data_IF_670136723667
#
_entry.id   IF_670136723667
#
_cell.length_a   1.000
_cell.length_b   1.000
_cell.length_c   1.000
_cell.angle_alpha   90.00
_cell.angle_beta   90.00
_cell.angle_gamma   90.00
#
_symmetry.space_group_name_H-M   'P 1'
#
loop_
_entity.id
_entity.type
_entity.pdbx_description
1 polymer ?
#
# COMPACT_ATOMS: atom_id res chain seq x y z
N UNK A 1 1.31 7.06 -13.04
CA UNK A 1 0.97 5.53 -13.56
C UNK A 1 1.86 4.76 -12.89
N UNK A 2 3.67 5.23 -12.29
CA UNK A 2 4.12 4.60 -11.41
C UNK A 2 4.01 4.91 -9.72
N UNK A 3 3.41 5.74 -9.98
CA UNK A 3 2.69 6.38 -8.02
C UNK A 3 1.42 5.42 -8.03
N UNK A 4 0.69 5.38 -9.02
CA UNK A 4 -0.57 4.68 -8.73
C UNK A 4 -1.03 2.99 -8.77
N UNK A 5 0.55 2.34 -8.61
CA UNK A 5 0.67 1.28 -9.56
C UNK A 5 1.70 0.76 -8.20
N UNK A 6 2.02 1.89 -7.33
CA UNK A 6 3.48 1.80 -6.57
C UNK A 6 2.59 1.72 -4.77
N UNK A 7 0.97 2.72 -5.08
CA UNK A 7 0.02 2.09 -4.02
C UNK A 7 -0.43 0.64 -3.73
N UNK A 8 -0.26 0.15 -4.64
CA UNK A 8 -0.52 -1.51 -4.40
C UNK A 8 0.44 -1.98 -3.64
N UNK A 9 0.78 -2.21 -3.33
CA UNK A 9 2.17 -2.85 -2.13
C UNK A 9 1.80 -4.09 -1.77
N UNK A 10 2.30 -4.98 -1.55
CA UNK A 10 1.94 -6.17 -0.67
C UNK A 10 1.38 -5.93 0.51
N UNK A 11 1.67 -4.87 1.33
CA UNK A 11 1.16 -4.77 3.04
C UNK A 11 -0.25 -4.29 2.78
N UNK A 12 -0.48 -3.12 1.40
CA UNK A 12 -1.71 -2.87 1.50
C UNK A 12 -2.61 -3.77 1.10
N UNK A 13 -2.64 -4.72 0.21
CA UNK A 13 -3.13 -5.27 -0.40
C UNK A 13 -3.45 -6.90 0.77
N UNK A 14 -2.28 -7.01 1.26
CA UNK A 14 -2.28 -8.38 2.77
C UNK A 14 -3.57 -7.53 3.86
N UNK A 15 -3.23 -5.77 3.88
CA UNK A 15 -3.93 -5.47 5.05
C UNK A 15 -5.38 -5.71 4.57
N UNK A 16 -6.06 -5.13 3.42
CA UNK A 16 -7.37 -5.16 2.75
C UNK A 16 -7.95 -6.49 2.67
N UNK A 17 -7.01 -7.74 2.23
CA UNK A 17 -7.22 -8.83 2.31
C UNK A 17 -7.80 -9.83 3.93
N UNK A 18 -7.09 -9.25 4.72
CA UNK A 18 -7.39 -9.51 6.08
C UNK A 18 -8.88 -8.95 6.83
N UNK A 19 -8.53 -7.93 6.64
CA UNK A 19 -9.79 -6.93 7.07
C UNK A 19 -11.13 -7.60 6.32
N UNK A 20 -11.31 -8.10 5.17
CA UNK A 20 -11.83 -8.33 4.16
C UNK A 20 -12.65 -9.74 4.57
N UNK A 21 -11.58 -10.89 5.13
CA UNK A 21 -11.57 -11.79 5.52
C UNK A 21 -12.26 -11.75 7.09
N UNK A 22 -11.92 -10.83 7.94
CA UNK A 22 -12.68 -10.48 9.00
C UNK A 22 -13.73 -9.93 9.40
N UNK A 23 -14.06 -8.91 8.09
CA UNK A 23 -15.36 -8.09 8.47
C UNK A 23 -15.78 -8.04 6.98
N UNK A 24 -15.59 -9.14 5.91
CA UNK A 24 -16.29 -8.91 4.93
C UNK A 24 -16.39 -7.80 4.28
N UNK A 25 -17.99 -7.16 3.62
CA UNK A 25 -18.23 -5.71 3.47
C UNK A 25 -18.44 -5.06 4.38
N UNK A 26 -18.09 -5.23 5.54
CA UNK A 26 -19.08 -3.93 6.29
C UNK A 26 -17.74 -2.69 6.14
N UNK A 27 -16.70 -2.85 5.77
CA UNK A 27 -15.40 -1.74 5.75
C UNK A 27 -15.27 -1.08 4.51
N UNK A 28 -16.34 -1.51 3.25
CA UNK A 28 -16.19 -0.86 2.02
C UNK A 28 -17.06 0.29 1.91
N UNK A 29 -17.65 0.95 2.54
CA UNK A 29 -17.92 2.51 2.76
C UNK A 29 -16.51 2.82 2.85
N UNK A 30 -15.31 2.43 3.17
CA UNK A 30 -14.19 3.86 3.63
C UNK A 30 -13.35 3.76 2.13
N UNK A 31 -13.58 3.04 1.15
CA UNK A 31 -12.92 3.00 -0.04
C UNK A 31 -13.31 4.15 -0.85
N UNK A 32 -14.61 4.71 -1.02
CA UNK A 32 -14.64 5.64 -1.92
C UNK A 32 -13.88 7.40 -0.89
N UNK A 33 -14.07 7.43 0.38
CA UNK A 33 -13.54 8.34 1.14
C UNK A 33 -11.92 8.14 0.99
N UNK A 34 -11.36 7.13 1.08
CA UNK A 34 -9.75 6.69 1.09
C UNK A 34 -9.63 7.00 -0.56
N UNK A 35 -10.24 6.90 -1.38
CA UNK A 35 -9.91 7.19 -2.92
C UNK A 35 -10.11 8.77 -3.32
N UNK A 36 -11.12 9.07 -2.56
CA UNK A 36 -11.24 10.89 -2.51
C UNK A 36 -10.03 11.45 -1.68
N UNK A 37 -9.59 11.25 -0.19
CA UNK A 37 -8.24 11.90 0.30
C UNK A 37 -7.18 11.46 -0.29
N UNK A 38 -6.82 10.49 -1.14
CA UNK A 38 -6.04 9.44 -1.83
C UNK A 38 -5.61 10.92 -2.89
N UNK A 39 -6.72 10.84 -4.24
CA UNK A 39 -6.63 11.81 -5.02
C UNK A 39 -6.57 13.48 -4.81
N UNK A 40 -7.15 13.90 -3.51
CA UNK A 40 -6.70 14.87 -3.13
C UNK A 40 -5.44 15.33 -2.83
N UNK A 41 -4.76 14.25 -2.18
CA UNK A 41 -3.55 14.54 -1.61
C UNK A 41 -2.49 14.19 -3.21
N UNK A 42 -2.70 13.14 -3.69
CA UNK A 42 -1.79 13.25 -4.71
C UNK A 42 -1.80 14.33 -5.62
N UNK A 43 -3.22 15.30 -5.93
CA UNK A 43 -3.34 15.88 -6.63
C UNK A 43 -2.32 17.31 -6.01
N UNK A 44 -2.40 17.62 -5.10
CA UNK A 44 -1.77 18.77 -4.01
C UNK A 44 -0.33 18.20 -4.22
N UNK A 45 0.31 17.24 -4.23
CA UNK A 45 2.05 16.91 -4.24
C UNK A 45 2.02 16.83 -5.50
N UNK A 46 1.48 16.92 -6.51
CA UNK A 46 1.26 16.80 -8.08
C UNK A 46 1.87 18.84 -8.40
N UNK A 47 0.97 19.21 -8.02
CA UNK A 47 0.09 20.96 -8.21
C UNK A 47 1.81 21.71 -7.66
N UNK A 48 1.88 21.09 -6.29
CA UNK A 48 3.57 21.42 -5.44
C UNK A 48 4.77 21.36 -6.27
N UNK A 49 4.60 19.89 -6.60
CA UNK A 49 6.22 19.66 -7.77
C UNK A 49 6.10 20.31 -8.99
N UNK A 50 4.97 20.50 -9.50
CA UNK A 50 4.76 21.58 -10.92
C UNK A 50 5.37 22.78 -10.67
N UNK A 51 4.54 23.29 -9.10
CA UNK A 51 4.78 24.57 -9.06
C UNK A 51 6.23 24.99 -8.39
N UNK A 52 6.51 24.46 -7.23
CA UNK A 52 8.03 24.35 -7.11
C UNK A 52 9.16 24.06 -7.20
N UNK A 53 9.22 23.40 -8.72
CA UNK A 53 10.38 22.82 -9.21
C UNK A 53 11.39 22.29 -8.62
N UNK A 54 10.99 21.60 -7.12
CA UNK A 54 11.93 21.51 -6.37
C UNK A 54 11.05 19.93 -5.34
N UNK A 55 11.72 19.08 -5.25
CA UNK A 55 10.91 18.50 -4.27
C UNK A 55 10.87 18.44 -2.87
N UNK A 56 9.45 18.10 -2.14
CA UNK A 56 8.94 18.70 -1.03
C UNK A 56 10.17 18.77 0.23
N UNK A 57 10.83 17.72 0.32
CA UNK A 57 12.28 17.81 1.22
C UNK A 57 12.95 19.12 1.07
N UNK A 58 12.80 19.70 -0.38
CA UNK A 58 13.56 21.08 -0.26
C UNK A 58 13.14 22.21 0.17
N UNK A 59 11.37 22.26 -0.07
CA UNK A 59 10.12 23.16 0.24
C UNK A 59 10.21 23.05 1.62
N UNK A 60 10.32 22.06 2.11
CA UNK A 60 10.45 22.21 4.06
C UNK A 60 12.33 22.54 4.36
N UNK A 61 12.54 22.47 3.41
CA UNK A 61 14.31 23.27 4.18
C UNK A 61 14.33 24.44 4.03
N UNK A 62 13.69 25.01 2.84
CA UNK A 62 13.45 26.41 2.79
C UNK A 62 12.60 27.28 3.71
N UNK A 63 11.61 26.38 4.24
CA UNK A 63 9.91 27.11 4.99
C UNK A 63 10.38 26.74 6.20
N UNK A 64 10.95 26.01 6.64
CA UNK A 64 10.81 25.73 7.98
C UNK A 64 12.57 25.60 8.67
N UNK A 65 12.48 25.87 10.17
CA UNK A 65 13.40 25.26 10.81
C UNK A 65 14.06 23.74 10.53
N UNK A 66 15.41 23.85 10.41
CA UNK A 66 16.03 22.71 10.50
C UNK A 66 15.38 21.44 11.84
N UNK A 67 15.36 21.90 12.91
CA UNK A 67 15.21 20.57 13.83
C UNK A 67 13.16 19.95 12.73
N UNK A 68 12.26 20.51 12.31
CA UNK A 68 11.29 19.99 11.86
C UNK A 68 11.84 19.13 10.44
N UNK A 69 12.13 19.64 9.88
CA UNK A 69 13.55 18.63 8.83
C UNK A 69 13.74 17.53 8.71
N UNK A 70 14.41 17.24 10.26
CA UNK A 70 15.31 16.35 10.49
C UNK A 70 14.31 15.40 11.30
N UNK A 71 12.75 15.87 11.98
CA UNK A 71 11.80 15.31 12.64
C UNK A 71 11.08 14.52 11.80
N UNK A 72 10.70 15.33 10.48
CA UNK A 72 10.02 14.92 9.11
C UNK A 72 10.62 13.63 8.52
N UNK A 73 12.56 13.59 8.40
CA UNK A 73 12.72 12.99 8.05
C UNK A 73 12.74 11.65 8.30
N UNK A 74 13.20 11.71 9.73
CA UNK A 74 12.75 10.15 10.70
C UNK A 74 11.65 9.57 10.64
N UNK A 75 10.42 10.50 11.00
CA UNK A 75 9.52 9.76 10.67
C UNK A 75 9.20 9.26 9.30
N UNK A 76 9.30 9.63 7.80
CA UNK A 76 9.30 9.05 6.63
C UNK A 76 10.30 7.71 6.92
N UNK A 77 11.68 8.00 7.62
CA UNK A 77 12.62 6.94 7.14
C UNK A 77 12.05 5.65 7.93
N UNK A 78 11.73 5.85 8.89
CA UNK A 78 11.06 5.26 9.96
C UNK A 78 9.47 4.29 9.54
N UNK A 79 8.57 5.12 8.57
CA UNK A 79 7.16 4.81 8.30
C UNK A 79 8.02 3.65 6.97
N UNK A 80 8.87 4.14 5.95
CA UNK A 80 9.15 3.11 4.96
C UNK A 80 9.57 1.74 5.60
N UNK A 81 10.56 2.01 6.50
CA UNK A 81 11.32 0.85 7.26
C UNK A 81 10.71 -0.33 7.66
N UNK A 82 9.54 0.20 8.38
CA UNK A 82 8.17 -0.60 8.55
C UNK A 82 7.70 -0.97 7.00
N UNK A 83 7.22 -0.05 6.32
CA UNK A 83 6.30 -0.68 4.74
C UNK A 83 7.50 -1.58 4.26
N UNK A 84 8.35 -1.53 4.30
CA UNK A 84 9.52 -2.78 3.51
C UNK A 84 9.38 -3.93 4.39
N UNK A 85 9.82 -3.79 5.46
CA UNK A 85 9.61 -4.67 6.64
C UNK A 85 7.56 -5.81 6.07
N UNK A 86 6.88 -4.82 6.30
CA UNK A 86 5.80 -5.56 5.82
C UNK A 86 5.13 -6.00 4.52
N UNK A 87 5.83 -5.47 3.48
CA UNK A 87 5.98 -6.04 2.49
C UNK A 87 6.71 -7.31 1.93
N UNK A 88 8.13 -7.39 2.66
CA UNK A 88 8.52 -8.51 3.18
C UNK A 88 7.82 -9.75 3.84
N UNK A 89 7.27 -9.16 4.86
CA UNK A 89 6.53 -9.93 5.45
C UNK A 89 5.13 -10.99 4.60
N UNK A 90 4.80 -9.88 3.91
CA UNK A 90 3.13 -10.14 3.18
C UNK A 90 3.89 -11.12 2.12
N UNK A 91 4.86 -10.70 0.94
CA UNK A 91 5.33 -11.81 0.09
C UNK A 91 6.00 -13.06 0.84
N UNK A 92 6.56 -12.98 1.62
CA UNK A 92 6.63 -14.46 2.52
C UNK A 92 5.50 -15.47 2.76
N UNK A 93 4.41 -14.71 3.81
CA UNK A 93 3.25 -15.20 4.12
C UNK A 93 2.30 -15.67 2.47
N UNK A 94 2.36 -14.86 1.44
CA UNK A 94 1.90 -15.30 0.49
C UNK A 94 2.35 -17.01 -0.47
N UNK A 95 4.00 -16.84 -0.54
CA UNK A 95 4.26 -17.84 -1.11
C UNK A 95 4.35 -19.16 -0.72
N UNK A 96 4.26 -18.97 1.20
CA UNK A 96 3.88 -19.89 1.73
C UNK A 96 2.37 -20.21 1.55
N UNK A 97 1.65 -19.85 1.37
CA UNK A 97 0.36 -20.43 0.33
C UNK A 97 0.58 -21.49 -0.69
N UNK A 98 1.79 -21.54 -1.43
CA UNK A 98 1.99 -22.02 -2.66
C UNK A 98 2.79 -23.23 -2.22
N UNK A 99 3.52 -22.80 -1.68
CA UNK A 99 5.53 -23.75 -1.33
C UNK A 99 5.17 -24.02 0.18
N UNK A 100 4.37 -25.15 0.97
CA UNK A 100 4.81 -25.57 2.25
C UNK A 100 5.97 -25.44 3.19
N UNK A 101 6.98 -24.28 2.91
CA UNK A 101 8.16 -23.92 3.79
C UNK A 101 8.01 -23.17 5.03
N UNK A 102 8.84 -23.00 6.08
CA UNK A 102 8.55 -22.40 6.90
C UNK A 102 8.98 -21.04 6.76
N UNK A 103 7.97 -19.89 7.46
CA UNK A 103 8.14 -18.38 7.65
C UNK A 103 9.52 -18.09 7.80
N UNK A 104 10.25 -18.16 8.41
CA UNK A 104 11.22 -17.86 8.70
C UNK A 104 12.63 -17.87 7.51
N UNK A 105 13.14 -18.98 7.31
CA UNK A 105 13.67 -19.11 6.30
C UNK A 105 13.61 -18.54 4.74
N UNK A 106 11.77 -18.33 4.39
CA UNK A 106 11.64 -18.27 3.17
C UNK A 106 11.46 -16.73 3.45
N UNK A 107 11.21 -15.26 4.62
CA UNK A 107 11.70 -14.27 4.77
C UNK A 107 13.53 -14.20 4.15
N UNK A 108 13.90 -14.48 5.01
CA UNK A 108 15.16 -14.54 4.70
C UNK A 108 15.91 -14.43 3.21
N UNK A 109 15.14 -15.94 2.57
CA UNK A 109 15.45 -15.81 0.96
C UNK A 109 14.76 -14.76 0.24
N UNK A 110 13.34 -14.54 0.61
CA UNK A 110 13.32 -12.72 -0.43
C UNK A 110 13.66 -12.01 -0.37
N UNK A 111 14.09 -11.68 1.71
CA UNK A 111 15.26 -10.69 2.13
C UNK A 111 16.58 -10.65 0.89
N UNK A 112 17.02 -11.60 0.91
CA UNK A 112 18.20 -11.73 0.35
C UNK A 112 17.99 -11.31 -1.40
N UNK A 113 17.24 -12.29 -1.76
CA UNK A 113 16.80 -12.18 -3.08
C UNK A 113 16.67 -10.51 -3.64
N UNK A 114 15.30 -9.71 -2.75
CA UNK A 114 15.59 -8.64 -3.18
C UNK A 114 16.90 -7.68 -3.32
N UNK A 115 17.58 -7.86 -2.32
CA UNK A 115 19.05 -7.21 -1.85
C UNK A 115 19.70 -7.25 -2.94
N UNK A 116 20.07 -8.56 -3.71
CA UNK A 116 20.51 -9.02 -4.70
C UNK A 116 20.07 -8.28 -5.75
N UNK A 117 18.77 -8.51 -6.18
CA UNK A 117 17.94 -7.52 -7.15
C UNK A 117 18.58 -6.35 -7.24
N UNK A 118 18.24 -5.60 -5.97
CA UNK A 118 18.46 -4.38 -5.93
C UNK A 118 20.08 -3.81 -6.25
N UNK A 119 21.27 -4.43 -6.10
CA UNK A 119 22.32 -3.89 -5.84
C UNK A 119 22.90 -4.50 -7.66
N UNK A 120 22.95 -5.76 -7.81
CA UNK A 120 23.11 -5.94 -9.20
C UNK A 120 22.19 -5.57 -11.08
N UNK A 121 21.07 -5.40 -10.07
CA UNK A 121 19.90 -5.14 -11.33
C UNK A 121 19.58 -3.35 -11.41
N UNK A 122 20.00 -3.13 -13.14
CA UNK A 122 20.02 -1.49 -13.93
C UNK A 122 18.24 -1.34 -13.35
N UNK A 123 17.98 -0.05 -12.96
CA UNK A 123 16.70 0.10 -12.90
C UNK A 123 15.83 0.35 -14.22
N UNK A 124 16.74 0.19 -14.98
CA UNK A 124 15.93 0.62 -16.65
C UNK A 124 15.09 -0.92 -17.04
N UNK A 125 16.14 -1.86 -16.43
CA UNK A 125 15.90 -3.31 -16.60
C UNK A 125 14.80 -3.80 -15.80
N UNK A 126 14.34 -3.83 -14.90
CA UNK A 126 13.86 -3.55 -13.45
C UNK A 126 12.53 -2.88 -13.63
N UNK A 127 12.07 -1.90 -14.02
CA UNK A 127 11.16 -1.46 -14.39
C UNK A 127 10.12 -1.85 -15.51
N UNK A 128 10.92 -2.54 -16.81
CA UNK A 128 10.70 -2.90 -17.72
C UNK A 128 9.88 -4.63 -16.63
N UNK A 129 10.22 -5.40 -16.21
CA UNK A 129 9.75 -6.30 -15.36
C UNK A 129 8.45 -6.09 -14.23
N UNK A 130 8.56 -5.21 -13.69
CA UNK A 130 7.49 -4.72 -13.02
C UNK A 130 6.35 -4.69 -13.71
N UNK A 131 6.37 -3.45 -14.62
CA UNK A 131 4.90 -3.38 -16.24
C UNK A 131 4.65 -4.63 -16.10
N UNK A 132 5.50 -5.84 -16.41
CA UNK A 132 4.65 -7.16 -16.28
C UNK A 132 4.20 -7.66 -15.32
N UNK A 133 4.09 -7.60 -14.32
CA UNK A 133 3.86 -8.06 -12.95
C UNK A 133 3.08 -7.05 -12.54
N UNK A 134 2.89 -5.86 -13.01
CA UNK A 134 1.55 -5.57 -13.03
C UNK A 134 0.13 -6.15 -13.73
N UNK A 135 0.28 -7.18 -15.10
CA UNK A 135 -0.81 -7.29 -15.52
C UNK A 135 -0.90 -8.62 -14.32
N UNK A 136 -0.42 -9.01 -13.27
CA UNK A 136 -0.84 -10.08 -12.33
C UNK A 136 -2.30 -9.61 -11.21
N UNK A 137 -2.22 -7.85 -11.40
CA UNK A 137 -3.45 -7.44 -10.78
C UNK A 137 -4.81 -7.55 -11.38
N UNK A 138 -4.67 -7.88 -12.72
CA UNK A 138 -5.98 -8.30 -13.42
C UNK A 138 -6.73 -9.77 -13.07
N UNK A 139 -5.87 -10.44 -12.26
CA UNK A 139 -6.12 -11.69 -11.35
C UNK A 139 -7.46 -11.48 -10.95
N UNK A 140 -7.53 -10.11 -9.81
CA UNK A 140 -8.55 -9.58 -9.00
C UNK A 140 -9.62 -9.76 -10.02
N UNK A 141 -9.52 -9.24 -11.20
CA UNK A 141 -10.58 -8.86 -11.91
C UNK A 141 -11.36 -10.34 -12.40
N UNK A 142 -10.16 -11.34 -12.66
CA UNK A 142 -10.48 -12.87 -12.94
C UNK A 142 -11.35 -13.50 -12.05
N UNK A 143 -11.06 -13.37 -10.69
CA UNK A 143 -11.74 -13.74 -9.61
C UNK A 143 -12.75 -12.86 -9.27
N UNK A 144 -13.29 -12.11 -9.84
CA UNK A 144 -14.76 -11.17 -9.79
C UNK A 144 -15.49 -12.24 -10.61
N UNK A 145 -15.24 -12.57 -12.09
CA UNK A 145 -15.86 -13.49 -12.68
C UNK A 145 -16.64 -15.33 -12.38
N UNK A 146 -15.72 -15.52 -11.14
CA UNK A 146 -15.70 -16.88 -10.81
C UNK A 146 -16.11 -16.96 -9.43
N UNK A 147 -16.14 -15.76 -8.29
CA UNK A 147 -16.72 -15.39 -7.39
C UNK A 147 -18.36 -14.72 -7.39
N UNK A 148 -19.43 -15.74 -6.83
CA UNK A 148 -20.94 -15.26 -6.83
C UNK A 148 -20.10 -14.10 -5.77
N UNK A 149 -20.59 -12.78 -6.42
CA UNK A 149 -20.67 -11.51 -5.88
C UNK A 149 -22.14 -10.92 -5.92
N UNK A 150 -22.40 -10.77 -4.53
CA UNK A 150 -23.70 -10.14 -4.60
C UNK A 150 -23.67 -8.52 -4.29
N UNK A 151 -23.67 -8.20 -5.44
CA UNK A 151 -23.43 -6.62 -6.03
C UNK A 151 -24.55 -5.63 -5.52
N UNK A 152 -25.50 -6.06 -4.66
CA UNK A 152 -26.43 -5.52 -3.96
C UNK A 152 -26.04 -4.98 -2.47
N UNK A 153 -25.48 -6.32 -2.17
CA UNK A 153 -24.53 -6.19 -0.66
C UNK A 153 -23.32 -5.20 -0.89
N UNK A 154 -22.37 -5.06 -2.17
CA UNK A 154 -21.30 -4.49 -2.42
C UNK A 154 -21.71 -2.94 -2.42
N UNK A 155 -23.06 -2.54 -2.93
CA UNK A 155 -23.47 -1.20 -2.88
C UNK A 155 -23.75 -0.94 -2.08
N UNK A 156 -25.03 -1.76 -1.32
CA UNK A 156 -25.34 -1.17 -0.02
C UNK A 156 -24.16 -0.80 0.95
N UNK A 157 -23.49 -2.24 1.26
CA UNK A 157 -22.22 -1.47 1.82
C UNK A 157 -20.99 -0.33 1.84
N UNK A 158 -21.20 -0.03 0.56
CA UNK A 158 -19.86 0.96 0.03
C UNK A 158 -21.07 2.47 0.71
N UNK A 159 -22.39 2.67 0.51
CA UNK A 159 -23.09 3.88 0.37
C UNK A 159 -23.39 3.71 1.77
N UNK A 160 -23.64 2.89 2.77
CA UNK A 160 -24.26 2.50 4.18
C UNK A 160 -22.54 2.56 5.01
N UNK A 161 -22.75 3.34 5.85
CA UNK A 161 -21.58 3.31 6.42
C UNK A 161 -21.95 2.57 8.19
N UNK A 162 -20.89 1.49 8.22
CA UNK A 162 -21.20 0.52 9.34
C UNK A 162 -20.24 0.68 9.75
N UNK A 163 -20.76 1.35 11.40
CA UNK A 163 -19.79 1.54 12.39
C UNK A 163 -19.65 0.64 13.86
N UNK A 164 -18.14 -0.13 13.88
CA UNK A 164 -18.83 -1.12 15.13
C UNK A 164 -17.21 -0.24 15.92
N UNK A 165 -17.64 0.10 17.11
CA UNK A 165 -16.57 0.31 17.81
C UNK A 165 -15.59 -0.71 18.87
N UNK A 166 -15.75 -2.05 18.61
CA UNK A 166 -14.22 -2.75 18.35
C UNK A 166 -13.16 -2.08 18.28
N UNK A 167 -12.30 -2.28 19.10
CA UNK A 167 -10.73 -2.55 18.96
C UNK A 167 -10.31 -3.06 17.42
N UNK A 168 -10.80 -4.08 17.15
CA UNK A 168 -10.35 -4.98 15.96
C UNK A 168 -10.67 -3.91 14.58
N UNK A 169 -12.12 -3.34 14.63
CA UNK A 169 -12.50 -2.70 14.11
C UNK A 169 -12.07 -1.29 13.46
N UNK A 170 -11.47 -0.35 14.74
CA UNK A 170 -10.88 0.43 14.82
C UNK A 170 -9.42 0.68 14.51
N UNK A 171 -9.03 -0.73 14.86
CA UNK A 171 -7.38 -0.83 14.38
C UNK A 171 -7.16 -0.94 12.65
N UNK A 172 -8.53 -1.88 12.28
CA UNK A 172 -8.62 -2.00 10.77
C UNK A 172 -9.12 -0.71 10.11
N UNK A 173 -9.66 0.23 10.62
CA UNK A 173 -9.90 1.54 10.08
C UNK A 173 -8.41 2.10 9.70
N UNK A 174 -8.15 2.45 10.83
CA UNK A 174 -6.49 3.06 10.87
C UNK A 174 -5.51 2.14 9.87
N UNK A 175 -5.46 1.28 9.65
CA UNK A 175 -4.43 0.36 8.58
C UNK A 175 -4.98 1.36 7.70
N UNK A 176 -6.52 0.80 7.15
CA UNK A 176 -6.92 1.23 5.86
C UNK A 176 -6.42 2.94 5.21
N UNK A 177 -6.76 3.45 6.16
CA UNK A 177 -6.65 4.71 5.88
C UNK A 177 -4.92 4.88 5.93
N UNK A 178 -3.98 4.25 6.67
CA UNK A 178 -2.51 4.01 7.22
C UNK A 178 -1.93 3.92 5.93
N UNK A 179 -2.53 2.96 5.05
CA UNK A 179 -1.78 2.29 4.05
C UNK A 179 -2.20 3.11 2.87
N UNK A 180 -3.11 3.60 2.45
CA UNK A 180 -3.77 4.40 1.69
C UNK A 180 -2.86 6.08 1.36
N UNK A 181 -2.90 6.68 2.32
CA UNK A 181 -2.12 8.02 2.49
C UNK A 181 -0.44 7.37 3.22
N UNK A 182 0.44 6.92 2.51
CA UNK A 182 1.14 6.73 3.49
C UNK A 182 2.47 7.89 2.35
N UNK A 183 3.39 8.41 3.55
CA UNK A 183 3.95 9.46 3.72
C UNK A 183 5.10 9.76 2.56
N UNK A 184 5.11 8.95 1.77
CA UNK A 184 6.98 8.86 0.68
C UNK A 184 6.58 9.43 -0.62
#
# INVERSE_FOLDING_TARGET
MITGAADDDPSGIGTYSQLGAQFGLAMLWTVPISLFLAAAVEELAGRLGLAGREGLASLVKKNFAAPVLYFAALLVTAANTFNIGADLGSMAASLRLVIPVPFVPLLITITVAVLVLEVFIQYHQYSRLLRFLTLSLFAYIAVLAVVHVDWRAVISNLAIPHLSMSKAYLGGLVAIFGTTISPY
#
